data_IF_765230314677
#
_entry.id   IF_765230314677
#
_cell.length_a   1.000
_cell.length_b   1.000
_cell.length_c   1.000
_cell.angle_alpha   90.00
_cell.angle_beta   90.00
_cell.angle_gamma   90.00
#
_symmetry.space_group_name_H-M   'P 1'
#
loop_
_entity.id
_entity.type
_entity.pdbx_description
1 polymer ?
#
# COMPACT_ATOMS: atom_id res chain seq x y z
N UNK A 1 5.71 -22.42 -10.41
CA UNK A 1 6.12 -21.38 -9.89
C UNK A 1 6.54 -21.67 -8.56
N UNK A 2 8.01 -21.56 -7.98
CA UNK A 2 8.71 -22.11 -6.79
C UNK A 2 9.36 -20.68 -6.40
N UNK A 3 9.36 -20.85 -4.55
CA UNK A 3 9.40 -20.00 -3.98
C UNK A 3 11.02 -20.71 -2.95
N UNK A 4 11.99 -19.14 -3.04
CA UNK A 4 13.23 -19.50 -2.36
C UNK A 4 13.34 -18.72 -1.39
N UNK A 5 13.71 -19.42 -0.03
CA UNK A 5 13.66 -19.04 0.95
C UNK A 5 15.41 -18.87 1.56
N UNK A 6 16.08 -17.81 1.76
CA UNK A 6 17.59 -17.96 2.28
C UNK A 6 17.14 -16.55 2.98
N UNK A 7 18.42 -16.71 4.41
CA UNK A 7 18.36 -15.25 5.01
C UNK A 7 19.94 -14.78 4.43
N UNK A 8 19.88 -13.50 4.08
CA UNK A 8 20.18 -12.75 4.13
C UNK A 8 20.70 -11.01 4.74
N UNK A 9 21.85 -10.63 4.57
CA UNK A 9 21.64 -9.13 5.49
C UNK A 9 21.13 -8.13 4.64
N UNK A 10 20.49 -7.76 4.59
CA UNK A 10 19.90 -5.86 4.10
C UNK A 10 20.90 -4.67 4.42
N UNK A 11 22.10 -4.23 3.35
CA UNK A 11 23.20 -3.43 3.73
C UNK A 11 23.11 -2.36 3.15
N UNK A 12 22.46 -1.07 3.34
CA UNK A 12 22.34 0.15 2.55
C UNK A 12 21.32 0.02 1.44
N UNK A 13 19.87 -0.65 1.99
CA UNK A 13 19.00 -1.06 1.19
C UNK A 13 19.28 -2.26 0.09
N UNK A 14 20.62 -2.78 0.09
CA UNK A 14 20.92 -3.94 -1.23
C UNK A 14 20.23 -5.25 -0.12
N UNK A 15 19.93 -6.09 -0.83
CA UNK A 15 20.13 -7.31 -0.49
C UNK A 15 20.44 -7.86 -1.61
N UNK A 16 21.93 -8.82 -1.11
CA UNK A 16 22.95 -9.41 -1.92
C UNK A 16 22.19 -11.02 -2.36
N UNK A 17 21.81 -11.65 -3.26
CA UNK A 17 21.45 -12.77 -3.69
C UNK A 17 22.53 -13.87 -3.08
N UNK A 18 22.95 -14.80 -2.41
CA UNK A 18 23.78 -15.50 -2.18
C UNK A 18 24.35 -16.27 -3.63
N UNK A 19 25.70 -16.62 -3.43
CA UNK A 19 26.02 -17.15 -4.67
C UNK A 19 25.48 -18.38 -5.20
N UNK A 20 24.76 -18.94 -4.67
CA UNK A 20 24.51 -20.16 -4.81
C UNK A 20 23.26 -20.32 -5.59
N UNK A 21 22.43 -19.45 -5.38
CA UNK A 21 21.41 -18.86 -6.35
C UNK A 21 21.73 -17.98 -7.45
N UNK A 22 22.91 -18.24 -7.84
CA UNK A 22 23.78 -17.26 -8.88
C UNK A 22 23.01 -17.54 -10.46
N UNK A 23 21.93 -18.44 -11.07
CA UNK A 23 20.96 -18.76 -11.66
C UNK A 23 19.84 -17.88 -12.01
N UNK A 24 19.37 -16.90 -10.65
CA UNK A 24 18.48 -15.70 -10.92
C UNK A 24 18.80 -14.53 -10.85
N UNK A 25 20.44 -14.23 -11.36
CA UNK A 25 21.44 -12.82 -11.86
C UNK A 25 20.09 -12.45 -12.69
N UNK A 26 19.64 -12.92 -13.60
CA UNK A 26 18.80 -12.11 -14.42
C UNK A 26 17.20 -12.78 -15.01
N UNK A 27 16.51 -13.24 -14.08
CA UNK A 27 15.22 -13.16 -14.09
C UNK A 27 14.25 -12.28 -13.65
N UNK A 28 12.73 -12.26 -13.91
CA UNK A 28 11.77 -11.82 -12.75
C UNK A 28 11.31 -12.93 -11.58
N UNK A 29 11.35 -11.74 -10.49
CA UNK A 29 11.73 -12.40 -8.87
C UNK A 29 10.41 -11.58 -8.22
N UNK A 30 9.66 -11.86 -7.41
CA UNK A 30 8.60 -11.10 -6.37
C UNK A 30 9.18 -12.01 -5.49
N UNK A 31 9.58 -10.64 -4.34
CA UNK A 31 10.65 -11.07 -3.21
C UNK A 31 9.64 -10.47 -2.37
N UNK A 32 9.45 -11.36 -1.24
CA UNK A 32 8.82 -11.21 0.43
C UNK A 32 9.95 -11.05 1.18
N UNK A 33 10.42 -10.15 1.63
CA UNK A 33 11.02 -9.99 3.15
C UNK A 33 10.18 -9.68 4.21
N UNK A 34 10.73 -10.75 5.11
CA UNK A 34 10.36 -10.50 6.07
C UNK A 34 11.18 -9.87 7.56
N UNK A 35 10.64 -8.59 8.28
CA UNK A 35 11.47 -8.04 9.42
C UNK A 35 10.70 -8.02 10.27
N UNK A 36 11.60 -7.37 11.71
CA UNK A 36 10.89 -7.59 12.82
C UNK A 36 10.17 -6.15 12.69
N UNK A 37 9.38 -6.14 13.72
CA UNK A 37 8.24 -4.63 13.92
C UNK A 37 8.85 -3.62 13.54
N UNK A 38 9.63 -3.92 14.99
CA UNK A 38 10.63 -2.48 15.24
C UNK A 38 10.90 -1.85 13.96
N UNK A 39 11.45 -2.63 12.64
CA UNK A 39 12.32 -2.43 11.65
C UNK A 39 11.45 -2.13 10.42
N UNK A 40 10.08 -2.47 10.68
CA UNK A 40 9.63 -1.56 8.68
C UNK A 40 9.20 -0.40 9.35
N UNK A 41 9.78 0.38 8.21
CA UNK A 41 9.18 1.43 8.14
C UNK A 41 7.08 1.14 7.65
N UNK A 42 6.45 1.81 8.60
CA UNK A 42 4.81 1.82 8.15
C UNK A 42 4.85 2.88 7.02
N UNK A 43 4.75 2.17 6.18
CA UNK A 43 4.64 3.20 4.86
C UNK A 43 3.74 4.60 5.38
N UNK A 44 4.18 5.27 6.05
CA UNK A 44 3.86 6.79 6.46
C UNK A 44 2.43 6.73 5.50
N UNK A 45 0.89 6.40 6.56
CA UNK A 45 -0.45 6.08 6.06
C UNK A 45 0.23 7.37 5.00
N UNK A 46 -0.09 6.68 3.56
CA UNK A 46 -0.17 7.83 2.03
C UNK A 46 -1.62 8.79 2.83
N UNK A 47 -1.19 10.10 3.14
CA UNK A 47 -2.53 11.46 3.39
C UNK A 47 -3.28 11.19 1.71
N UNK A 48 -3.95 10.84 2.66
CA UNK A 48 -5.72 10.56 0.99
C UNK A 48 -5.92 11.70 -0.01
N UNK A 49 -5.33 11.92 -0.59
CA UNK A 49 -5.46 13.33 -1.54
C UNK A 49 -6.62 12.87 -1.92
N UNK A 50 -7.89 13.56 -1.45
CA UNK A 50 -8.63 13.76 -2.08
C UNK A 50 -9.65 15.38 -2.91
N UNK A 51 -8.55 16.18 -3.00
CA UNK A 51 -8.60 17.11 -3.78
C UNK A 51 -9.51 17.22 -4.84
N UNK A 52 -9.27 16.01 -6.07
CA UNK A 52 -9.35 15.70 -7.63
C UNK A 52 -10.65 15.07 -7.42
N UNK A 53 -11.64 14.86 -5.95
CA UNK A 53 -12.56 13.71 -5.92
C UNK A 53 -13.99 14.86 -5.40
N UNK A 54 -14.80 14.50 -6.92
CA UNK A 54 -16.26 15.50 -6.61
C UNK A 54 -17.51 14.29 -6.51
N UNK A 55 -17.79 15.10 -5.60
CA UNK A 55 -18.68 14.29 -4.88
C UNK A 55 -20.02 14.69 -5.55
N UNK A 56 -21.03 13.97 -6.27
CA UNK A 56 -22.18 14.08 -7.32
C UNK A 56 -23.39 13.79 -5.94
N UNK A 57 -23.49 12.90 -5.13
CA UNK A 57 -24.50 12.18 -4.29
C UNK A 57 -25.12 13.95 -3.59
N UNK A 58 -24.77 15.14 -3.31
CA UNK A 58 -25.29 16.04 -3.06
C UNK A 58 -25.67 17.19 -4.08
N UNK A 59 -25.18 17.08 -5.17
CA UNK A 59 -25.26 18.16 -6.33
C UNK A 59 -24.63 19.77 -5.90
N UNK A 60 -24.21 19.34 -5.03
CA UNK A 60 -23.11 21.10 -4.14
C UNK A 60 -24.02 21.46 -3.10
N UNK A 61 -24.84 20.33 -2.87
CA UNK A 61 -25.79 20.97 -1.85
C UNK A 61 -25.13 20.74 -0.19
N UNK A 62 -25.30 21.59 0.86
CA UNK A 62 -25.15 20.68 2.11
C UNK A 62 -26.04 19.47 2.32
N UNK A 63 -25.07 18.44 3.07
CA UNK A 63 -25.75 17.08 3.03
C UNK A 63 -26.99 17.06 4.40
N UNK A 64 -26.49 17.81 5.32
CA UNK A 64 -27.52 18.00 6.19
C UNK A 64 -28.81 18.29 6.42
N UNK A 65 -29.03 19.64 5.40
CA UNK A 65 -29.84 20.13 4.29
C UNK A 65 -30.42 19.12 3.74
N UNK A 66 -30.09 18.56 2.63
CA UNK A 66 -30.28 17.11 2.25
C UNK A 66 -31.49 16.24 2.58
N UNK A 67 -30.88 16.10 4.32
CA UNK A 67 -31.31 14.87 4.70
C UNK A 67 -32.54 15.48 5.65
N UNK A 68 -32.00 16.70 6.08
CA UNK A 68 -33.56 17.34 6.79
C UNK A 68 -34.69 17.36 5.58
N UNK A 69 -34.26 17.72 4.57
CA UNK A 69 -35.83 17.97 3.35
C UNK A 69 -36.47 16.36 3.61
N UNK A 70 -35.69 15.69 3.06
CA UNK A 70 -35.84 14.14 2.83
C UNK A 70 -36.67 13.58 4.42
N UNK A 71 -36.41 13.80 5.49
CA UNK A 71 -37.22 13.62 7.13
C UNK A 71 -37.96 14.22 7.18
N UNK A 72 -38.46 15.32 6.66
CA UNK A 72 -39.86 16.32 6.82
C UNK A 72 -41.10 16.27 5.67
N UNK A 73 -40.63 15.26 4.71
CA UNK A 73 -41.30 14.75 3.59
C UNK A 73 -42.01 13.18 4.19
N UNK A 74 -41.35 12.85 4.96
CA UNK A 74 -42.42 11.32 5.75
C UNK A 74 -42.96 11.92 6.85
#
# INVERSE_FOLDING_TARGET
>A
MYAIEFEADIQDGVVKIPPEYSRLRNSHAKIVVMVRDESAPSPEAASLDLSNLRVEAFQGRDAVEVQREMRDEW
#
